data_IF_885201484012
#
_entry.id   IF_885201484012
#
_cell.length_a   1.000
_cell.length_b   1.000
_cell.length_c   1.000
_cell.angle_alpha   90.00
_cell.angle_beta   90.00
_cell.angle_gamma   90.00
#
_symmetry.space_group_name_H-M   'P 1'
#
loop_
_entity.id
_entity.type
_entity.pdbx_description
1 polymer ?
#
# COMPACT_ATOMS: atom_id res chain seq x y z
N UNK A 1 13.75 7.39 -13.63
CA UNK A 1 13.66 6.73 -13.23
C UNK A 1 13.03 5.55 -14.22
N UNK A 2 13.10 4.03 -14.21
CA UNK A 2 12.64 3.46 -14.87
C UNK A 2 12.00 2.96 -14.02
N UNK A 3 10.44 2.84 -14.81
CA UNK A 3 9.52 1.72 -14.20
C UNK A 3 9.57 0.13 -14.50
N UNK A 4 9.71 -0.22 -13.42
CA UNK A 4 9.86 -1.83 -13.41
C UNK A 4 9.14 -2.84 -13.54
N UNK A 5 8.76 -3.59 -14.20
CA UNK A 5 7.56 -5.05 -13.30
C UNK A 5 8.02 -5.97 -12.71
N UNK A 6 7.52 -5.69 -11.61
CA UNK A 6 7.52 -6.62 -10.02
C UNK A 6 7.97 -8.08 -10.34
N UNK A 7 9.41 -8.47 -10.43
CA UNK A 7 9.78 -9.80 -10.34
C UNK A 7 9.91 -10.12 -9.30
N UNK A 8 10.09 -11.95 -8.52
CA UNK A 8 11.13 -12.21 -7.59
C UNK A 8 12.86 -11.58 -7.21
N UNK A 9 12.87 -11.14 -8.56
CA UNK A 9 14.34 -11.14 -8.34
C UNK A 9 14.73 -9.48 -8.31
N UNK A 10 13.54 -8.39 -9.01
CA UNK A 10 14.30 -6.96 -8.81
C UNK A 10 13.40 -6.45 -7.69
N UNK A 11 12.56 -7.05 -6.61
CA UNK A 11 11.49 -6.98 -5.51
C UNK A 11 12.31 -7.58 -4.42
N UNK A 12 13.28 -8.55 -3.89
CA UNK A 12 13.23 -9.06 -3.08
C UNK A 12 13.81 -8.23 -1.71
N UNK A 13 13.92 -7.03 -2.06
CA UNK A 13 14.55 -6.55 -0.29
C UNK A 13 13.05 -5.86 -0.29
N UNK A 14 11.85 -5.39 -0.97
CA UNK A 14 11.21 -4.41 -1.42
C UNK A 14 9.46 -5.34 -0.80
N UNK A 15 9.26 -6.25 -1.38
CA UNK A 15 8.07 -7.16 -1.22
C UNK A 15 8.30 -8.35 -2.24
N UNK A 16 7.18 -9.56 -1.84
CA UNK A 16 7.39 -11.08 -2.27
C UNK A 16 6.49 -11.00 -3.14
N UNK A 17 6.53 -11.46 -4.19
CA UNK A 17 5.72 -11.63 -5.40
C UNK A 17 4.79 -13.20 -4.49
N UNK A 18 3.98 -13.42 -4.50
CA UNK A 18 3.30 -14.54 -4.11
C UNK A 18 2.72 -14.73 -5.55
N UNK A 19 3.65 -15.44 -6.39
CA UNK A 19 2.92 -16.12 -7.89
C UNK A 19 1.65 -16.53 -7.97
N UNK A 20 1.41 -17.91 -8.22
CA UNK A 20 0.46 -18.68 -7.58
C UNK A 20 0.75 -18.80 -5.64
N UNK A 21 0.47 -18.78 -5.21
CA UNK A 21 0.08 -19.32 -3.91
C UNK A 21 -0.71 -20.92 -4.06
N UNK A 22 -0.11 -21.41 -4.30
CA UNK A 22 -0.52 -23.10 -4.39
C UNK A 22 -1.59 -23.57 -3.27
N UNK A 23 -2.97 -23.24 -3.21
CA UNK A 23 -3.85 -23.29 -2.08
C UNK A 23 -4.73 -22.08 -2.12
N UNK A 24 -4.31 -20.59 -2.62
CA UNK A 24 -5.03 -19.29 -2.05
C UNK A 24 -5.92 -19.21 -3.59
N UNK A 25 -5.60 -20.10 -4.87
CA UNK A 25 -6.20 -19.55 -6.07
C UNK A 25 -7.68 -19.19 -6.20
N UNK A 26 -8.48 -20.02 -5.07
CA UNK A 26 -9.56 -19.96 -4.69
C UNK A 26 -10.04 -18.23 -3.62
N UNK A 27 -9.37 -18.31 -3.38
CA UNK A 27 -9.44 -16.87 -2.29
C UNK A 27 -9.18 -15.43 -3.31
N UNK A 28 -8.42 -15.73 -4.19
CA UNK A 28 -7.96 -14.91 -5.16
C UNK A 28 -9.05 -14.66 -5.98
N UNK A 29 -9.66 -15.48 -6.55
CA UNK A 29 -10.55 -15.21 -7.80
C UNK A 29 -12.16 -14.88 -6.74
N UNK A 30 -11.94 -14.63 -5.91
CA UNK A 30 -13.21 -14.76 -4.81
C UNK A 30 -13.36 -13.04 -4.23
N UNK A 31 -11.81 -12.64 -4.13
CA UNK A 31 -11.50 -11.31 -3.73
C UNK A 31 -11.27 -10.13 -5.27
N UNK A 32 -10.86 -10.99 -6.42
CA UNK A 32 -11.03 -10.24 -7.71
C UNK A 32 -12.09 -9.96 -7.91
N UNK A 33 -13.66 -11.03 -8.01
CA UNK A 33 -14.64 -10.44 -8.17
C UNK A 33 -15.51 -9.62 -7.21
N UNK A 34 -14.81 -9.17 -6.19
CA UNK A 34 -15.67 -8.60 -5.66
C UNK A 34 -15.14 -7.30 -5.65
N UNK A 35 -13.84 -7.02 -5.72
CA UNK A 35 -13.17 -5.75 -5.69
C UNK A 35 -13.32 -5.57 -7.13
N UNK A 36 -13.72 -6.06 -8.01
CA UNK A 36 -14.45 -5.43 -9.21
C UNK A 36 -15.32 -4.65 -9.25
N UNK A 37 -16.26 -4.74 -8.07
CA UNK A 37 -17.46 -4.17 -8.08
C UNK A 37 -17.38 -3.07 -7.21
N UNK A 38 -16.11 -2.72 -6.52
CA UNK A 38 -16.04 -1.63 -5.32
C UNK A 38 -15.79 -0.10 -6.30
N UNK A 39 -16.55 1.11 -5.53
CA UNK A 39 -16.50 2.12 -6.63
C UNK A 39 -14.61 2.16 -7.09
N UNK A 40 -14.74 3.12 -8.41
CA UNK A 40 -13.60 3.75 -8.72
C UNK A 40 -13.67 5.18 -8.70
N UNK A 41 -12.95 6.22 -7.79
CA UNK A 41 -13.02 7.65 -8.08
C UNK A 41 -12.10 7.72 -8.75
N UNK A 42 -12.79 9.41 -9.17
CA UNK A 42 -11.59 9.98 -9.91
C UNK A 42 -10.29 10.63 -9.28
N UNK A 43 -10.51 10.92 -7.86
CA UNK A 43 -9.22 10.44 -7.15
C UNK A 43 -8.77 9.24 -6.32
N UNK A 44 -8.91 9.39 -5.10
CA UNK A 44 -8.30 7.85 -4.14
C UNK A 44 -9.05 7.90 -3.02
N UNK A 45 -9.77 6.81 -3.04
CA UNK A 45 -10.42 5.99 -1.85
C UNK A 45 -9.84 5.43 -0.97
N UNK A 46 -9.37 5.03 0.10
CA UNK A 46 -9.24 4.04 0.85
C UNK A 46 -10.14 3.65 2.19
N UNK A 47 -10.71 2.24 2.14
CA UNK A 47 -11.58 1.79 2.96
C UNK A 47 -10.85 0.90 3.51
N UNK A 48 -10.77 0.67 5.21
CA UNK A 48 -9.98 0.00 5.83
C UNK A 48 -10.23 -1.48 5.96
N UNK A 49 -11.40 -1.60 5.65
CA UNK A 49 -12.49 -2.79 6.17
C UNK A 49 -13.65 -2.72 5.07
N UNK A 50 -14.18 -3.56 3.90
CA UNK A 50 -15.26 -3.08 3.36
C UNK A 50 -16.00 -4.38 3.95
N UNK A 51 -17.37 -4.46 4.16
CA UNK A 51 -17.93 -5.37 4.65
C UNK A 51 -18.12 -6.60 3.36
N UNK A 52 -17.88 -5.97 1.90
CA UNK A 52 -18.77 -7.37 1.51
C UNK A 52 -17.00 -7.96 1.24
N UNK A 53 -16.08 -7.49 0.98
CA UNK A 53 -14.66 -8.24 1.24
C UNK A 53 -14.91 -9.13 2.70
N UNK A 54 -14.89 -8.78 3.09
CA UNK A 54 -14.67 -9.07 5.35
C UNK A 54 -15.50 -10.34 4.92
N UNK A 55 -16.72 -10.42 4.17
CA UNK A 55 -17.42 -11.48 4.67
C UNK A 55 -17.27 -12.56 3.89
N UNK A 56 -15.99 -12.58 2.64
CA UNK A 56 -15.41 -14.04 1.89
C UNK A 56 -14.71 -14.63 2.89
N UNK A 57 -14.99 -15.71 2.57
CA UNK A 57 -14.16 -17.01 2.93
C UNK A 57 -12.75 -17.22 2.86
N UNK A 58 -12.55 -16.05 1.89
CA UNK A 58 -11.02 -15.42 1.50
C UNK A 58 -10.53 -14.73 2.90
N UNK A 59 -10.71 -14.11 3.86
CA UNK A 59 -10.77 -13.28 4.74
C UNK A 59 -10.33 -14.40 5.50
N UNK A 60 -10.89 -15.33 5.84
CA UNK A 60 -10.60 -16.58 6.64
C UNK A 60 -9.03 -17.00 6.14
N UNK A 61 -8.91 -17.71 5.05
CA UNK A 61 -8.05 -18.10 4.56
C UNK A 61 -6.57 -16.83 4.23
N UNK A 62 -6.72 -15.75 4.33
CA UNK A 62 -5.99 -14.54 4.48
C UNK A 62 -5.41 -14.35 6.15
N UNK A 63 -6.03 -15.09 7.06
CA UNK A 63 -5.64 -14.78 8.48
C UNK A 63 -4.80 -15.92 8.77
N UNK A 64 -5.40 -17.18 7.93
CA UNK A 64 -4.50 -18.69 8.78
C UNK A 64 -3.69 -18.31 7.66
N UNK A 65 -3.29 -18.01 6.55
CA UNK A 65 -2.03 -18.84 5.54
C UNK A 65 -1.18 -17.22 5.35
N UNK A 66 -1.91 -16.45 5.57
CA UNK A 66 -0.56 -15.22 5.39
C UNK A 66 -0.38 -14.25 6.45
N UNK A 67 -1.24 -14.38 7.25
CA UNK A 67 -0.76 -13.97 8.70
C UNK A 67 -1.06 -14.78 10.33
N UNK A 68 -0.58 -16.01 9.64
CA UNK A 68 -0.82 -17.18 10.94
C UNK A 68 -1.40 -16.90 11.83
N UNK A 69 -2.72 -16.76 11.30
CA UNK A 69 -4.13 -16.95 12.37
C UNK A 69 -4.21 -15.55 12.88
N UNK A 70 -3.55 -14.31 12.85
CA UNK A 70 -3.98 -13.33 13.08
C UNK A 70 -5.21 -12.67 12.69
N UNK A 71 -5.88 -11.75 13.40
CA UNK A 71 -6.97 -11.19 12.96
C UNK A 71 -6.84 -10.26 11.88
N UNK A 72 -7.40 -10.23 10.82
CA UNK A 72 -7.17 -9.25 9.87
C UNK A 72 -8.16 -8.43 9.44
N UNK A 73 -8.27 -7.90 8.44
CA UNK A 73 -8.96 -6.80 7.83
C UNK A 73 -9.04 -6.59 6.28
N UNK A 74 -9.89 -6.75 5.34
CA UNK A 74 -9.96 -6.59 3.74
C UNK A 74 -10.29 -5.16 3.92
N UNK A 75 -9.99 -4.99 3.21
CA UNK A 75 -10.29 -3.06 2.38
C UNK A 75 -9.71 -2.78 1.14
N UNK A 76 -9.52 -2.10 0.67
CA UNK A 76 -9.01 -1.29 -0.98
C UNK A 76 -8.52 0.22 -0.32
N UNK A 77 -7.93 0.41 -2.00
CA UNK A 77 -7.34 1.39 -2.21
C UNK A 77 -7.80 1.57 -3.39
N UNK A 78 -8.77 2.51 -4.11
CA UNK A 78 -8.81 2.56 -5.37
C UNK A 78 -8.99 4.12 -6.22
N UNK A 79 -8.87 4.48 -7.59
CA UNK A 79 -8.59 5.38 -7.85
C UNK A 79 -7.97 5.65 -9.03
N UNK A 80 -7.43 6.99 -9.07
CA UNK A 80 -6.65 7.56 -10.50
C UNK A 80 -5.39 8.21 -9.34
N UNK A 81 -4.02 7.80 -9.85
CA UNK A 81 -3.01 8.55 -8.90
C UNK A 81 -1.97 8.79 -9.80
N UNK A 82 -0.86 9.31 -9.89
CA UNK A 82 0.32 9.34 -10.81
C UNK A 82 1.55 9.86 -9.67
N UNK A 83 1.10 10.25 -8.42
CA UNK A 83 2.36 11.09 -7.67
C UNK A 83 2.47 10.26 -6.64
N UNK A 84 3.69 10.62 -5.86
CA UNK A 84 4.31 10.07 -4.99
C UNK A 84 3.42 10.48 -3.17
N UNK A 85 3.35 11.66 -3.08
CA UNK A 85 2.87 12.39 -2.00
C UNK A 85 3.74 11.71 -0.92
N UNK A 86 3.25 10.54 -0.57
CA UNK A 86 4.00 10.25 0.80
C UNK A 86 4.08 8.79 0.99
N UNK A 87 4.82 8.82 1.52
CA UNK A 87 4.96 7.41 2.14
C UNK A 87 4.98 7.16 3.38
N UNK A 88 4.58 5.64 3.76
CA UNK A 88 3.95 5.25 5.05
C UNK A 88 4.66 3.64 5.25
N UNK A 89 4.89 3.24 6.65
CA UNK A 89 4.78 1.76 6.90
C UNK A 89 4.12 1.75 8.22
N UNK A 90 4.00 -0.33 8.03
CA UNK A 90 3.41 -0.58 9.63
C UNK A 90 4.36 -1.16 10.15
N UNK A 91 3.90 -2.03 11.18
CA UNK A 91 4.72 -3.24 11.90
C UNK A 91 4.82 -4.35 11.32
N UNK A 92 3.98 -4.80 10.34
CA UNK A 92 3.34 -5.59 9.59
C UNK A 92 3.39 -5.75 8.06
N UNK A 93 4.09 -6.93 7.29
CA UNK A 93 3.75 -6.83 6.34
C UNK A 93 1.74 -6.60 5.38
N UNK A 94 1.94 -5.75 3.90
CA UNK A 94 0.75 -5.43 3.55
C UNK A 94 0.54 -6.56 2.59
N UNK A 95 -0.56 -7.04 2.43
CA UNK A 95 -0.90 -7.54 1.00
C UNK A 95 -2.00 -7.10 0.31
N UNK A 96 -1.34 -6.99 -1.54
CA UNK A 96 -1.96 -6.08 -2.14
C UNK A 96 -2.46 -7.09 -3.16
N UNK A 97 -3.22 -6.65 -4.01
CA UNK A 97 -4.01 -7.31 -5.12
C UNK A 97 -4.60 -6.25 -5.99
N UNK A 98 -4.18 -6.63 -7.09
CA UNK A 98 -4.87 -5.41 -8.15
C UNK A 98 -6.24 -5.91 -8.81
N UNK A 99 -7.45 -5.53 -9.43
CA UNK A 99 -8.04 -6.08 -10.47
C UNK A 99 -7.71 -5.65 -11.70
N UNK A 100 -7.10 -4.41 -11.62
CA UNK A 100 -6.26 -3.91 -12.88
C UNK A 100 -4.60 -4.11 -12.31
N UNK A 101 -3.71 -3.47 -13.47
CA UNK A 101 -2.29 -3.48 -12.96
C UNK A 101 -2.55 -1.96 -12.58
N UNK A 102 -1.19 -1.77 -11.95
CA UNK A 102 -1.13 -1.25 -10.57
C UNK A 102 0.70 -0.33 -10.62
N UNK A 103 0.91 0.82 -9.94
CA UNK A 103 2.36 1.07 -9.53
C UNK A 103 2.63 1.08 -8.25
N UNK A 104 3.30 0.65 -7.69
CA UNK A 104 3.61 0.68 -6.28
C UNK A 104 5.17 2.29 -6.22
N UNK A 105 4.91 2.89 -5.56
CA UNK A 105 6.35 3.55 -5.10
C UNK A 105 6.85 3.06 -4.08
N UNK A 106 7.89 2.88 -3.94
CA UNK A 106 8.45 1.72 -2.96
C UNK A 106 9.96 2.38 -2.49
N UNK A 107 9.98 2.20 -1.13
CA UNK A 107 11.64 2.65 -0.54
C UNK A 107 11.46 1.51 0.47
N UNK A 108 12.84 1.59 1.08
CA UNK A 108 13.23 0.81 2.48
C UNK A 108 13.39 1.75 3.68
N UNK A 109 12.79 0.82 4.48
CA UNK A 109 12.69 2.06 6.08
C UNK A 109 14.10 2.32 6.73
N UNK A 110 14.73 1.30 6.01
CA UNK A 110 16.39 1.89 6.66
C UNK A 110 17.13 3.15 5.79
N UNK A 111 16.03 3.45 5.10
CA UNK A 111 17.14 4.38 4.26
C UNK A 111 16.54 5.74 4.31
N UNK A 112 15.65 6.01 5.82
CA UNK A 112 15.41 7.03 6.45
C UNK A 112 16.30 7.41 7.54
N UNK A 113 16.77 8.54 7.12
CA UNK A 113 17.90 9.15 8.24
C UNK A 113 17.27 10.45 9.17
N UNK A 114 17.55 10.42 10.25
CA UNK A 114 16.91 11.66 11.04
C UNK A 114 15.29 11.86 10.79
N UNK A 115 14.81 11.35 10.42
CA UNK A 115 13.48 11.32 10.22
C UNK A 115 12.88 11.66 8.30
N UNK A 116 13.98 12.09 7.88
CA UNK A 116 13.81 12.09 6.72
C UNK A 116 14.27 11.04 5.80
N UNK A 117 12.98 10.66 4.56
CA UNK A 117 13.65 10.13 3.41
C UNK A 117 13.91 10.74 1.88
N UNK A 118 15.29 10.70 1.36
CA UNK A 118 15.62 11.06 0.30
C UNK A 118 14.27 10.91 -1.32
N UNK A 119 13.94 11.16 -1.40
CA UNK A 119 13.07 10.61 -3.18
C UNK A 119 13.47 10.11 -3.98
N UNK A 120 14.71 10.33 -3.97
CA UNK A 120 16.17 10.07 -5.63
C UNK A 120 15.80 8.52 -5.01
N UNK A 121 16.10 7.51 -3.49
CA UNK A 121 15.60 6.29 -3.35
C UNK A 121 14.59 5.76 -3.47
N UNK A 122 13.49 5.95 -4.24
CA UNK A 122 11.94 5.60 -4.47
C UNK A 122 12.19 4.68 -5.55
N UNK A 123 11.27 3.48 -5.51
CA UNK A 123 11.92 2.95 -7.08
C UNK A 123 10.02 2.36 -7.43
N UNK A 124 9.91 2.43 -8.57
CA UNK A 124 8.43 2.26 -8.88
C UNK A 124 8.81 0.82 -9.75
N UNK A 125 7.25 0.00 -9.10
CA UNK A 125 7.37 -1.64 -9.62
C UNK A 125 5.69 -1.13 -10.14
N UNK A 126 5.42 -1.89 -11.50
CA UNK A 126 4.64 -2.16 -12.22
C UNK A 126 4.33 -3.53 -11.65
N UNK A 127 2.98 -3.73 -10.72
CA UNK A 127 2.35 -5.09 -10.70
C UNK A 127 1.11 -5.42 -11.24
N UNK A 128 1.58 -6.83 -12.25
CA UNK A 128 0.02 -7.49 -12.89
C UNK A 128 -1.11 -7.60 -12.27
N UNK A 129 -2.19 -7.21 -12.74
CA UNK A 129 -3.16 -7.94 -12.56
C UNK A 129 -3.35 -9.21 -11.53
N UNK A 130 -3.87 -9.44 -10.67
CA UNK A 130 -3.94 -10.65 -10.34
C UNK A 130 -3.60 -11.64 -9.76
N UNK A 131 -2.22 -10.87 -9.53
CA UNK A 131 -0.63 -11.17 -8.68
C UNK A 131 -0.41 -10.57 -7.41
N UNK A 132 -0.80 -11.16 -6.72
CA UNK A 132 -1.18 -11.04 -4.62
C UNK A 132 0.58 -10.57 -4.53
N UNK A 133 0.99 -9.58 -3.45
CA UNK A 133 2.44 -9.22 -3.51
C UNK A 133 2.00 -9.03 -1.90
N UNK A 134 3.01 -9.79 -1.07
CA UNK A 134 3.26 -8.95 0.08
C UNK A 134 4.36 -8.08 0.09
N UNK A 135 4.09 -6.64 0.55
CA UNK A 135 4.92 -5.60 0.87
C UNK A 135 5.48 -5.75 2.32
N UNK A 136 6.45 -6.05 2.37
CA UNK A 136 6.98 -5.91 3.63
C UNK A 136 6.77 -5.29 4.76
N UNK A 137 7.10 -5.14 5.94
CA UNK A 137 6.74 -4.29 7.63
C UNK A 137 8.19 -3.41 7.02
N UNK A 138 9.21 -3.73 6.55
CA UNK A 138 9.85 -2.73 6.45
C UNK A 138 10.18 -1.53 5.14
N UNK A 139 9.01 -1.74 4.34
CA UNK A 139 8.81 -1.48 2.97
C UNK A 139 7.99 -0.01 3.34
N UNK A 140 8.25 1.03 2.84
CA UNK A 140 7.77 2.47 2.81
C UNK A 140 6.95 2.43 1.55
N UNK A 141 5.60 2.29 1.44
CA UNK A 141 4.83 2.41 0.28
C UNK A 141 3.17 3.67 0.96
N UNK A 142 2.59 3.75 -0.02
CA UNK A 142 1.56 4.55 0.07
C UNK A 142 0.38 4.22 -1.39
N UNK A 143 -0.59 4.95 -1.58
CA UNK A 143 -1.54 5.21 -2.68
C UNK A 143 -0.90 4.34 -3.63
N UNK A 144 -1.56 3.58 -4.29
CA UNK A 144 -1.25 3.08 -5.67
C UNK A 144 -1.20 4.04 -6.80
N UNK A 145 -0.49 3.71 -7.71
CA UNK A 145 -0.74 4.78 -8.84
C UNK A 145 -1.09 3.93 -10.25
N UNK A 146 -1.86 4.25 -10.92
CA UNK A 146 -2.54 3.78 -12.48
C UNK A 146 -1.10 3.39 -12.93
N UNK A 147 -1.65 2.62 -14.12
CA UNK A 147 -0.87 2.48 -15.20
C UNK A 147 -1.85 2.85 -16.40
N UNK A 148 -2.93 2.80 -16.48
CA UNK A 148 -3.66 3.12 -17.72
C UNK A 148 -4.45 4.40 -16.93
N UNK A 149 -4.80 6.03 -17.49
CA UNK A 149 -5.85 6.54 -16.85
C UNK A 149 -7.26 6.09 -16.93
N UNK A 150 -7.52 5.48 -18.45
CA UNK A 150 -8.69 5.16 -18.60
C UNK A 150 -9.47 3.92 -17.34
N UNK A 151 -8.37 3.38 -16.92
CA UNK A 151 -8.95 1.72 -15.97
C UNK A 151 -8.58 2.59 -14.53
N UNK A 152 -7.70 3.63 -13.96
CA UNK A 152 -7.33 3.52 -12.70
C UNK A 152 -7.04 2.41 -12.15
N UNK A 153 -7.24 2.59 -10.65
CA UNK A 153 -6.89 0.77 -9.86
C UNK A 153 -7.70 0.60 -9.00
N UNK A 154 -8.08 -0.49 -8.88
CA UNK A 154 -8.61 -1.39 -7.77
C UNK A 154 -7.80 -1.99 -7.27
N UNK A 155 -7.36 -1.97 -5.90
CA UNK A 155 -6.28 -2.57 -5.21
C UNK A 155 -6.42 -3.23 -3.84
N UNK A 156 -6.84 -4.48 -3.66
CA UNK A 156 -7.03 -4.91 -1.74
C UNK A 156 -5.86 -4.48 -1.17
N UNK A 157 -6.51 -4.14 -0.05
CA UNK A 157 -5.46 -4.02 0.79
C UNK A 157 -6.00 -4.30 2.07
N UNK A 158 -4.59 -5.56 2.70
CA UNK A 158 -4.95 -6.89 3.57
C UNK A 158 -4.17 -6.27 4.38
N UNK A 159 -4.46 -6.31 5.66
CA UNK A 159 -3.67 -5.78 6.61
C UNK A 159 -4.07 -6.61 8.48
N UNK A 160 -3.83 -6.37 9.52
CA UNK A 160 -3.76 -6.84 11.00
C UNK A 160 -5.08 -6.04 10.97
N UNK A 161 -6.16 -6.90 11.77
CA UNK A 161 -6.99 -5.61 11.96
C UNK A 161 -6.81 -4.51 12.77
N UNK A 162 -7.38 -3.73 12.93
CA UNK A 162 -7.62 -2.10 13.18
C UNK A 162 -6.43 -1.21 12.74
N UNK A 163 -5.92 -1.75 11.80
CA UNK A 163 -4.69 -0.71 11.14
C UNK A 163 -5.38 0.41 10.61
N UNK A 164 -4.42 1.25 10.32
CA UNK A 164 -5.40 2.59 9.36
C UNK A 164 -6.78 2.73 10.56
N UNK A 165 -6.92 2.95 11.42
CA UNK A 165 -7.84 3.09 12.10
C UNK A 165 -7.34 4.90 12.71
N UNK A 166 -8.52 4.55 13.92
CA UNK A 166 -8.19 5.87 14.20
C UNK A 166 -6.60 6.23 15.19
N UNK A 167 -6.10 7.30 15.00
CA UNK A 167 -4.89 7.67 15.61
C UNK A 167 -4.87 7.29 17.41
N UNK A 168 -4.30 5.93 17.95
CA UNK A 168 -4.29 6.10 19.52
C UNK A 168 -4.06 8.07 20.30
N UNK A 169 -4.27 7.30 21.48
CA UNK A 169 -4.28 9.01 21.85
C UNK A 169 -3.03 8.81 23.24
N UNK A 170 -1.95 9.18 22.64
CA UNK A 170 -0.78 9.32 23.34
C UNK A 170 0.07 10.49 23.09
N UNK A 171 1.09 10.81 24.50
CA UNK A 171 1.92 11.80 24.26
C UNK A 171 3.13 11.03 23.18
N UNK A 172 4.11 12.04 22.31
CA UNK A 172 4.98 11.84 21.87
C UNK A 172 6.45 11.42 22.53
N UNK A 173 7.11 10.34 22.53
CA UNK A 173 8.32 9.63 23.58
C UNK A 173 9.28 9.49 22.60
N UNK A 174 8.81 9.07 21.37
CA UNK A 174 10.03 8.51 20.57
C UNK A 174 10.02 9.57 19.03
N UNK A 175 11.28 9.24 19.21
CA UNK A 175 11.61 9.82 17.18
C UNK A 175 10.67 9.69 15.87
N UNK A 176 9.97 8.66 16.42
CA UNK A 176 8.79 8.27 15.61
C UNK A 176 7.32 8.87 15.54
N UNK A 177 6.99 8.81 16.51
CA UNK A 177 5.30 9.14 17.49
C UNK A 177 4.95 10.41 16.82
N UNK A 178 5.53 11.75 16.10
CA UNK A 178 5.25 12.69 15.04
C UNK A 178 4.75 12.33 14.18
N UNK A 179 5.05 11.26 13.42
CA UNK A 179 4.72 10.23 12.43
C UNK A 179 3.70 9.05 12.44
N UNK A 180 3.32 8.81 13.50
CA UNK A 180 1.94 8.01 13.81
C UNK A 180 0.64 9.04 13.20
N UNK A 181 0.22 8.55 12.19
CA UNK A 181 -1.14 9.28 11.64
C UNK A 181 -2.14 8.36 12.56
N UNK A 182 -2.28 7.18 12.16
CA UNK A 182 -3.56 6.18 12.34
C UNK A 182 -2.88 5.33 12.72
N UNK A 183 -3.76 4.85 13.57
CA UNK A 183 -3.08 3.30 14.64
C UNK A 183 -2.32 2.05 13.49
N UNK A 184 -0.69 1.61 13.79
CA UNK A 184 -0.32 1.36 13.00
C UNK A 184 0.65 1.60 11.72
N UNK A 185 0.46 2.74 11.94
CA UNK A 185 0.34 4.15 10.83
C UNK A 185 0.79 4.83 10.93
N UNK A 186 2.49 4.72 10.32
CA UNK A 186 3.28 5.93 10.10
C UNK A 186 3.69 6.33 8.80
N UNK A 187 3.46 7.94 8.62
CA UNK A 187 3.64 8.42 7.60
C UNK A 187 4.74 9.61 7.36
N UNK A 188 5.32 9.60 6.43
CA UNK A 188 6.36 10.61 6.19
C UNK A 188 5.73 11.11 4.64
N UNK A 189 5.55 12.42 4.94
CA UNK A 189 4.32 13.33 3.91
C UNK A 189 5.78 13.94 3.16
N UNK A 190 5.38 14.49 2.17
CA UNK A 190 6.02 15.79 0.88
C UNK A 190 5.52 16.35 1.52
N UNK A 191 6.05 17.63 1.12
CA UNK A 191 6.41 19.33 1.70
C UNK A 191 4.92 19.82 0.61
N UNK A 192 4.49 19.11 -0.33
CA UNK A 192 3.69 19.78 -1.45
C UNK A 192 2.34 18.96 -1.47
N UNK A 193 1.97 17.71 -0.69
CA UNK A 193 0.98 17.46 -0.38
C UNK A 193 0.08 17.42 0.58
N UNK A 194 -1.02 16.92 0.21
CA UNK A 194 -2.39 17.51 0.38
C UNK A 194 -2.18 16.85 2.38
N UNK A 195 -1.93 16.07 2.39
CA UNK A 195 -1.35 15.20 4.01
C UNK A 195 -0.37 16.24 4.97
N UNK A 196 0.51 16.59 4.11
CA UNK A 196 1.20 17.77 4.86
C UNK A 196 0.55 19.19 5.23
N UNK A 197 -0.15 19.58 4.23
CA UNK A 197 -1.57 20.61 4.40
C UNK A 197 -2.11 20.48 5.04
N UNK A 198 -2.73 19.55 5.44
CA UNK A 198 -3.23 18.50 6.83
C UNK A 198 -2.78 18.39 8.18
N UNK A 199 -1.65 19.08 8.21
CA UNK A 199 -0.81 18.49 9.13
C UNK A 199 -0.14 17.31 9.62
N UNK A 200 0.16 16.37 8.39
CA UNK A 200 1.10 15.34 9.01
C UNK A 200 2.21 15.93 8.49
N UNK A 201 3.19 14.76 9.57
CA UNK A 201 4.65 15.53 9.52
C UNK A 201 5.73 14.90 8.20
N UNK A 202 6.32 16.27 7.71
CA UNK A 202 6.99 16.13 6.50
C UNK A 202 8.27 15.36 7.21
N UNK A 203 8.40 14.16 6.22
CA UNK A 203 9.65 13.17 6.42
C UNK A 203 10.23 12.80 5.07
N UNK A 204 9.60 13.73 3.70
CA UNK A 204 10.05 13.50 1.93
C UNK A 204 11.04 13.98 2.13
N UNK A 205 12.11 14.30 1.40
CA UNK A 205 12.78 15.64 0.79
C UNK A 205 12.72 15.73 -0.68
N UNK A 206 13.06 16.01 -1.60
CA UNK A 206 13.61 15.36 -3.09
C UNK A 206 12.35 16.14 -4.05
N UNK A 207 12.05 15.58 -5.00
CA UNK A 207 10.76 15.97 -6.23
C UNK A 207 9.96 14.61 -5.20
N UNK A 208 8.70 15.88 -6.17
CA UNK A 208 7.43 14.90 -5.58
C UNK A 208 6.97 13.70 -6.36
N UNK A 209 7.67 13.02 -7.12
CA UNK A 209 7.51 12.00 -8.15
C UNK A 209 6.07 11.65 -8.61
N UNK A 210 6.26 12.07 -10.20
CA UNK A 210 4.88 12.19 -10.49
C UNK A 210 5.45 11.58 -12.06
N UNK A 211 4.74 9.93 -11.68
CA UNK A 211 5.02 8.83 -13.20
C UNK A 211 4.15 9.17 -13.96
N UNK A 212 3.54 10.12 -13.96
CA UNK A 212 2.49 10.58 -15.24
C UNK A 212 3.02 10.83 -17.04
N UNK A 213 4.52 10.27 -17.28
CA UNK A 213 5.25 10.71 -18.10
C UNK A 213 6.09 9.43 -18.22
N UNK A 214 5.85 8.57 -17.48
CA UNK A 214 6.39 7.26 -17.81
C UNK A 214 5.22 5.72 -18.35
N UNK A 215 4.29 6.15 -18.54
CA UNK A 215 2.96 5.55 -18.51
C UNK A 215 2.60 5.46 -20.36
#
# INVERSE_FOLDING_TARGET
>A
GKLETLTGDNSRSHARLHGRIDGLEEAVEEILTALARTPLPEGVDYVPTDPALQELSAAVEFSEHCYGGMPVQLGWCNGHNTKLNCLEYHRDSEFNLGAEDFILLLARQEEIEDGVLDTAKVQAFRVPAGVLVEVYATTLHYAPCHCDASKGFRVLVALPWLTNTQRPVMEDRTAEDPFLTARNKWLLAHPESEEAKGGAQVGLRGENIDIADWL
#
